data_IF_650592594485
#
_entry.id   IF_650592594485
#
_cell.length_a   1.000
_cell.length_b   1.000
_cell.length_c   1.000
_cell.angle_alpha   90.00
_cell.angle_beta   90.00
_cell.angle_gamma   90.00
#
_symmetry.space_group_name_H-M   'P 1'
#
loop_
_entity.id
_entity.type
_entity.pdbx_description
1 polymer ?
#
# COMPACT_ATOMS: atom_id res chain seq x y z
N UNK A 1 45.59 2.48 -25.52
CA UNK A 1 44.72 2.04 -24.11
C UNK A 1 46.07 1.68 -23.53
N UNK A 2 46.16 2.57 -22.74
CA UNK A 2 47.71 2.24 -21.55
C UNK A 2 47.34 0.77 -20.77
N UNK A 3 48.14 0.50 -20.48
CA UNK A 3 48.41 -1.48 -19.72
C UNK A 3 47.93 -1.00 -18.49
N UNK A 4 47.80 -0.04 -17.82
CA UNK A 4 47.22 0.52 -16.27
C UNK A 4 46.03 0.71 -16.21
N UNK A 5 45.35 0.85 -17.38
CA UNK A 5 44.05 1.26 -17.78
C UNK A 5 43.12 0.33 -17.44
N UNK A 6 43.75 -0.99 -17.83
CA UNK A 6 42.43 -2.41 -17.62
C UNK A 6 42.56 -2.47 -16.20
N UNK A 7 43.20 -2.50 -15.27
CA UNK A 7 43.04 -3.33 -14.25
C UNK A 7 42.74 -2.33 -13.23
N UNK A 8 42.38 -1.05 -13.49
CA UNK A 8 41.72 0.11 -13.10
C UNK A 8 40.13 -0.11 -13.01
N UNK A 9 39.86 -0.17 -14.59
CA UNK A 9 38.07 -0.78 -14.88
C UNK A 9 38.23 -1.60 -14.47
N UNK A 10 38.48 -2.61 -14.24
CA UNK A 10 38.08 -3.84 -13.39
C UNK A 10 38.03 -3.89 -11.84
N UNK A 11 39.10 -3.05 -11.05
CA UNK A 11 38.66 -2.60 -9.59
C UNK A 11 37.30 -1.35 -9.76
N UNK A 12 37.39 -0.75 -10.46
CA UNK A 12 36.13 0.22 -10.46
C UNK A 12 34.61 -0.74 -10.59
N UNK A 13 34.45 -1.79 -11.48
CA UNK A 13 33.47 -2.51 -12.25
C UNK A 13 33.55 -3.70 -10.69
N UNK A 14 34.67 -3.82 -10.27
CA UNK A 14 34.35 -5.07 -8.89
C UNK A 14 33.40 -3.94 -7.78
N UNK A 15 33.96 -3.00 -7.46
CA UNK A 15 33.61 -2.23 -6.39
C UNK A 15 32.16 -2.14 -6.59
N UNK A 16 31.82 -1.35 -8.02
CA UNK A 16 30.24 -1.42 -8.32
C UNK A 16 29.46 -2.52 -8.43
N UNK A 17 29.68 -3.57 -8.22
CA UNK A 17 29.11 -4.51 -8.39
C UNK A 17 28.65 -5.10 -6.86
N UNK A 18 29.83 -4.69 -5.77
CA UNK A 18 29.97 -4.94 -4.50
C UNK A 18 28.42 -3.70 -4.04
N UNK A 19 28.52 -2.82 -4.63
CA UNK A 19 27.23 -1.26 -4.29
C UNK A 19 26.27 -2.04 -5.04
N UNK A 20 26.22 -2.71 -5.77
CA UNK A 20 24.82 -3.13 -6.55
C UNK A 20 23.90 -4.01 -5.56
N UNK A 21 24.76 -5.17 -5.23
CA UNK A 21 24.19 -6.32 -4.71
C UNK A 21 24.19 -5.70 -2.86
N UNK A 22 24.75 -4.93 -2.34
CA UNK A 22 23.94 -3.76 -1.56
C UNK A 22 22.77 -3.29 -1.41
N UNK A 23 22.50 -2.80 -2.53
CA UNK A 23 21.36 -1.78 -2.93
C UNK A 23 20.61 -2.89 -3.14
N UNK A 24 20.32 -3.83 -3.83
CA UNK A 24 19.38 -5.09 -4.17
C UNK A 24 19.00 -5.96 -3.07
N UNK A 25 20.10 -5.81 -1.50
CA UNK A 25 19.71 -6.30 -0.69
C UNK A 25 18.84 -5.45 0.61
N UNK A 26 18.65 -3.94 0.42
CA UNK A 26 17.97 -3.05 1.36
C UNK A 26 16.88 -2.71 0.38
N UNK A 27 17.14 -2.91 -1.36
CA UNK A 27 15.66 -2.54 -2.28
C UNK A 27 14.35 -3.77 -1.81
N UNK A 28 13.73 -3.94 -0.53
CA UNK A 28 12.65 -4.20 -0.45
C UNK A 28 11.47 -4.17 -1.35
N UNK A 29 11.29 -4.63 -2.34
CA UNK A 29 10.08 -3.96 -3.27
C UNK A 29 8.92 -4.95 -2.82
N UNK A 30 7.94 -3.83 -2.07
CA UNK A 30 6.94 -4.48 -1.59
C UNK A 30 6.58 -3.54 -0.17
N UNK A 31 7.84 -3.13 0.09
CA UNK A 31 7.76 -1.71 1.69
C UNK A 31 6.85 -0.93 1.54
N UNK A 32 5.40 -0.83 2.38
CA UNK A 32 4.54 0.41 2.28
C UNK A 32 3.62 -0.38 3.15
N UNK A 33 2.67 0.81 3.51
CA UNK A 33 1.26 0.53 3.36
C UNK A 33 0.26 0.69 2.02
N UNK A 34 -0.49 -0.48 2.51
CA UNK A 34 -1.35 -0.79 1.05
C UNK A 34 -2.69 -1.03 2.14
N UNK A 35 -3.88 -0.46 0.93
CA UNK A 35 -5.49 -0.80 1.62
C UNK A 35 -6.00 -1.72 0.10
N UNK A 36 -6.75 -2.60 0.97
CA UNK A 36 -7.82 -3.31 0.03
C UNK A 36 -9.25 -3.41 0.07
N UNK A 37 -9.88 -3.21 -0.34
CA UNK A 37 -11.54 -3.57 -0.35
C UNK A 37 -12.08 -4.59 -1.34
N UNK A 38 -12.56 -5.56 -0.46
CA UNK A 38 -12.73 -6.69 -1.34
C UNK A 38 -14.80 -6.99 -0.96
N UNK A 39 -14.99 -7.01 -2.08
CA UNK A 39 -16.92 -7.12 -1.94
C UNK A 39 -16.94 -8.77 -1.69
N UNK A 40 -17.85 -7.98 -0.48
CA UNK A 40 -18.53 -8.66 0.48
C UNK A 40 -20.16 -9.04 -0.07
N UNK A 41 -20.81 -10.07 -0.20
CA UNK A 41 -22.04 -10.43 -1.26
C UNK A 41 -22.86 -10.71 -0.27
N UNK A 42 -22.58 -11.20 1.50
CA UNK A 42 -23.62 -10.88 2.15
C UNK A 42 -23.81 -9.63 2.89
N UNK A 43 -24.74 -9.36 3.56
CA UNK A 43 -24.86 -8.31 4.68
C UNK A 43 -24.48 -8.56 5.70
N UNK A 44 -23.43 -8.16 6.54
CA UNK A 44 -22.09 -8.20 8.06
C UNK A 44 -23.50 -7.91 8.38
N UNK A 45 -23.11 -8.38 9.92
CA UNK A 45 -23.83 -8.18 11.05
C UNK A 45 -23.69 -6.79 11.44
N UNK A 46 -22.42 -6.35 11.57
CA UNK A 46 -22.27 -4.76 11.76
C UNK A 46 -20.85 -4.55 10.54
N UNK A 47 -21.74 -3.15 9.78
CA UNK A 47 -20.95 -2.19 9.06
C UNK A 47 -21.12 -1.17 9.59
N UNK A 48 -19.88 0.10 8.91
CA UNK A 48 -20.14 1.36 8.55
C UNK A 48 -20.68 2.16 7.33
N UNK A 49 -21.81 2.38 7.18
CA UNK A 49 -22.75 3.48 6.25
C UNK A 49 -21.20 4.47 5.58
N UNK A 50 -20.86 4.50 4.47
CA UNK A 50 -20.65 5.65 3.47
C UNK A 50 -21.03 6.10 2.38
N UNK A 51 -21.32 7.57 1.95
CA UNK A 51 -21.34 7.84 1.19
C UNK A 51 -20.49 8.22 0.48
N UNK A 52 -20.30 7.66 -1.16
CA UNK A 52 -19.35 8.35 -2.29
C UNK A 52 -18.38 9.74 -1.72
N UNK A 53 -19.45 10.62 -1.24
CA UNK A 53 -19.16 11.75 -0.40
C UNK A 53 -18.20 11.89 0.52
N UNK A 54 -18.49 10.91 1.79
CA UNK A 54 -17.85 10.47 2.31
C UNK A 54 -16.27 10.25 2.18
N UNK A 55 -16.53 9.71 1.05
CA UNK A 55 -14.80 8.75 0.79
C UNK A 55 -13.83 9.75 0.22
N UNK A 56 -14.58 11.13 -0.40
CA UNK A 56 -13.51 12.25 -1.08
C UNK A 56 -12.44 12.67 0.29
N UNK A 57 -12.83 12.19 1.57
CA UNK A 57 -11.90 12.58 2.32
C UNK A 57 -10.85 11.36 2.75
N UNK A 58 -11.21 10.36 2.05
CA UNK A 58 -10.03 9.54 2.43
C UNK A 58 -10.08 8.94 0.72
N UNK A 59 -9.15 9.48 -0.25
CA UNK A 59 -8.66 9.10 -1.43
C UNK A 59 -8.58 7.50 -1.97
N UNK A 60 -7.49 7.15 -1.13
CA UNK A 60 -7.34 5.93 -1.16
C UNK A 60 -8.22 4.59 -0.71
N UNK A 61 -9.17 4.87 0.02
CA UNK A 61 -10.13 4.34 0.37
C UNK A 61 -11.15 4.15 -0.82
N UNK A 62 -11.38 5.76 -1.30
CA UNK A 62 -12.17 5.58 -1.97
C UNK A 62 -11.92 4.64 -3.51
N UNK A 63 -10.68 4.71 -3.82
CA UNK A 63 -9.87 4.34 -4.62
C UNK A 63 -10.09 2.86 -4.50
N UNK A 64 -9.81 1.80 -4.08
CA UNK A 64 -9.88 0.53 -3.43
C UNK A 64 -11.53 0.21 -3.37
N UNK A 65 -12.43 1.18 -3.31
CA UNK A 65 -13.97 1.13 -2.94
C UNK A 65 -14.62 0.65 -4.89
N UNK A 66 -13.61 1.52 -5.44
CA UNK A 66 -13.73 1.23 -7.15
C UNK A 66 -13.11 0.45 -7.87
N UNK A 67 -11.75 -0.34 -7.17
CA UNK A 67 -11.09 -1.12 -7.56
C UNK A 67 -10.92 -2.09 -6.65
N UNK A 68 -12.58 -3.13 -6.44
CA UNK A 68 -11.85 -4.02 -5.69
C UNK A 68 -11.09 -5.27 -5.79
N UNK A 69 -10.67 -6.03 -4.49
CA UNK A 69 -9.84 -7.16 -4.97
C UNK A 69 -8.33 -6.77 -5.10
N UNK A 70 -8.09 -5.49 -5.48
CA UNK A 70 -6.65 -4.62 -5.66
C UNK A 70 -6.41 -4.36 -4.58
N UNK A 71 -4.90 -4.26 -4.23
CA UNK A 71 -3.88 -3.74 -2.98
C UNK A 71 -3.43 -1.96 -4.00
N UNK A 72 -3.58 -1.21 -3.11
CA UNK A 72 -3.70 -0.16 -3.42
C UNK A 72 -2.94 0.68 -2.39
N UNK A 73 -1.42 0.92 -2.94
CA UNK A 73 -0.28 1.72 -2.17
C UNK A 73 -0.85 2.94 -2.04
N UNK A 74 -0.37 3.49 -0.52
CA UNK A 74 -0.65 4.77 0.06
C UNK A 74 0.08 5.31 0.28
N UNK A 75 0.00 6.49 -0.61
CA UNK A 75 1.33 7.64 -0.52
C UNK A 75 1.65 7.64 0.79
N UNK A 76 3.25 8.64 0.89
CA UNK A 76 3.19 8.55 2.65
C UNK A 76 2.08 9.90 3.44
N UNK A 77 2.37 10.52 2.22
CA UNK A 77 1.25 11.74 2.61
C UNK A 77 -0.45 11.50 2.97
N UNK A 78 -0.64 10.37 2.72
CA UNK A 78 -2.08 10.03 2.96
C UNK A 78 -2.11 8.53 4.42
N UNK A 79 -1.02 8.66 4.83
CA UNK A 79 -0.76 7.30 5.70
C UNK A 79 -1.69 8.48 7.18
N UNK A 80 -1.26 9.49 7.56
CA UNK A 80 -2.81 10.02 8.55
C UNK A 80 -3.86 9.58 8.25
N UNK A 81 -4.29 10.22 7.19
CA UNK A 81 -5.79 9.10 6.58
C UNK A 81 -6.34 8.61 6.43
N UNK A 82 -5.28 7.33 6.17
CA UNK A 82 -5.66 6.27 6.55
C UNK A 82 -5.73 5.48 7.64
N UNK A 83 -4.75 6.20 8.54
CA UNK A 83 -4.63 5.91 10.24
C UNK A 83 -5.74 6.60 10.58
N UNK A 84 -6.65 7.51 10.51
CA UNK A 84 -7.84 7.73 10.87
C UNK A 84 -9.26 7.36 10.44
N UNK A 85 -8.90 6.88 9.12
CA UNK A 85 -10.10 5.84 8.95
C UNK A 85 -10.10 4.22 9.44
N UNK A 86 -8.59 3.85 9.68
CA UNK A 86 -8.72 2.93 10.51
C UNK A 86 -9.08 2.86 11.88
N UNK A 87 -9.21 4.09 12.74
CA UNK A 87 -9.78 4.30 14.02
C UNK A 87 -11.24 4.10 14.03
N UNK A 88 -11.82 4.79 12.74
CA UNK A 88 -13.55 4.24 12.69
C UNK A 88 -13.69 3.05 12.78
N UNK A 89 -13.11 2.42 12.14
CA UNK A 89 -13.08 0.58 12.01
C UNK A 89 -12.84 0.37 13.35
N UNK A 90 -12.04 0.42 13.93
CA UNK A 90 -11.58 0.02 15.47
C UNK A 90 -12.47 0.68 16.36
N UNK A 91 -12.87 1.85 16.28
CA UNK A 91 -14.13 2.29 17.51
C UNK A 91 -15.01 1.49 17.42
N UNK A 92 -15.75 1.08 16.31
CA UNK A 92 -17.11 0.52 15.72
C UNK A 92 -17.21 -1.25 16.10
N UNK A 93 -15.75 -1.62 16.01
CA UNK A 93 -15.68 -2.71 16.10
C UNK A 93 -15.60 -3.72 14.57
N UNK A 94 -16.11 -3.26 13.47
CA UNK A 94 -15.92 -3.46 12.50
C UNK A 94 -15.06 -3.03 10.99
N UNK A 95 -14.62 -3.96 10.83
CA UNK A 95 -13.87 -3.63 8.82
C UNK A 95 -14.86 -3.42 7.80
N UNK A 96 -15.69 -3.67 8.02
CA UNK A 96 -17.03 -3.68 6.85
C UNK A 96 -17.35 -2.43 6.68
N UNK A 97 -17.42 -1.95 5.49
CA UNK A 97 -18.04 -0.71 5.62
C UNK A 97 -18.94 -0.95 3.92
N UNK A 98 -20.28 0.01 4.06
CA UNK A 98 -21.40 0.14 2.94
C UNK A 98 -21.02 1.42 1.98
N UNK A 99 -21.28 1.06 0.80
CA UNK A 99 -21.05 1.89 -0.22
C UNK A 99 -21.86 1.91 -1.09
N UNK A 100 -23.15 2.76 -1.08
CA UNK A 100 -24.28 2.87 -2.60
C UNK A 100 -24.67 1.07 -2.73
N UNK A 101 -24.97 0.49 -1.68
CA UNK A 101 -25.90 -0.29 -1.53
C UNK A 101 -25.19 -2.05 -1.59
N UNK A 102 -23.71 -1.49 -1.64
CA UNK A 102 -22.70 -2.43 -1.69
C UNK A 102 -21.92 -2.98 -0.45
N UNK A 103 -21.33 -3.76 -0.18
CA UNK A 103 -20.52 -4.14 1.19
C UNK A 103 -19.24 -4.39 1.02
N UNK A 104 -18.12 -3.79 1.37
CA UNK A 104 -16.92 -4.26 1.35
C UNK A 104 -16.17 -4.87 2.93
N UNK A 105 -15.34 -5.61 2.76
CA UNK A 105 -14.03 -5.79 3.69
C UNK A 105 -13.26 -5.12 3.70
N UNK A 106 -12.45 -4.06 4.68
CA UNK A 106 -11.47 -3.11 4.19
C UNK A 106 -10.40 -4.05 4.94
N UNK A 107 -8.96 -4.04 4.08
CA UNK A 107 -8.06 -4.72 4.51
C UNK A 107 -7.23 -3.84 4.59
N UNK A 108 -6.44 -3.76 5.37
CA UNK A 108 -5.05 -2.56 5.72
C UNK A 108 -3.45 -3.74 6.09
N UNK A 109 -2.11 -3.31 5.23
CA UNK A 109 -1.65 -4.39 5.72
C UNK A 109 0.02 -3.37 5.21
N UNK A 110 0.74 -3.48 6.58
CA UNK A 110 2.34 -2.35 6.44
C UNK A 110 2.86 -3.53 6.29
N UNK A 111 3.78 -3.71 5.11
CA UNK A 111 4.57 -4.85 4.93
C UNK A 111 5.88 -3.36 5.14
N UNK A 112 7.12 -3.96 6.32
CA UNK A 112 8.00 -2.95 6.62
C UNK A 112 9.26 -3.59 6.00
#
# INVERSE_FOLDING_TARGET
>A
METKTKPLIAAFLAVLAIFLVFFLMIYQPGAGMYIRADKFQDPPERYIEFSLEDLEKYPCVKEAVMNPGKNIIVPSNYHENISEFGKISSNNGTNYIKVNNEYYDMHYESAD
#
